data_IF_118429402639
#
_entry.id   IF_118429402639
#
_cell.length_a   1.000
_cell.length_b   1.000
_cell.length_c   1.000
_cell.angle_alpha   90.00
_cell.angle_beta   90.00
_cell.angle_gamma   90.00
#
_symmetry.space_group_name_H-M   'P 1'
#
loop_
_entity.id
_entity.type
_entity.pdbx_description
1 polymer ?
#
# COMPACT_ATOMS: atom_id res chain seq x y z
N UNK A 1 9.38 35.93 2.59
CA UNK A 1 9.19 34.55 3.22
C UNK A 1 7.96 33.86 2.56
N UNK A 2 8.16 33.32 1.43
CA UNK A 2 6.64 32.58 1.04
C UNK A 2 5.87 31.79 1.80
N UNK A 3 5.16 31.88 2.32
CA UNK A 3 4.05 30.42 3.11
C UNK A 3 3.73 29.72 2.11
N UNK A 4 4.72 29.01 2.36
CA UNK A 4 4.81 27.39 1.54
C UNK A 4 3.23 26.29 2.03
N UNK A 5 1.97 27.30 1.32
CA UNK A 5 0.74 26.44 1.41
C UNK A 5 0.71 25.36 1.00
N UNK A 6 1.04 24.12 1.97
CA UNK A 6 0.76 23.18 1.43
C UNK A 6 -0.58 22.60 0.81
N UNK A 7 -0.39 22.19 -0.22
CA UNK A 7 -2.01 21.41 -0.39
C UNK A 7 -2.11 20.22 -0.07
N UNK A 8 -3.29 20.36 0.68
CA UNK A 8 -3.68 18.75 1.95
C UNK A 8 -3.83 18.07 0.92
N UNK A 9 -3.98 17.81 -0.20
CA UNK A 9 -4.26 16.86 -1.43
C UNK A 9 -3.23 16.30 -2.06
N UNK A 10 -1.72 17.09 -2.02
CA UNK A 10 -0.71 16.83 -2.06
C UNK A 10 0.40 15.48 -1.91
N UNK A 11 -0.39 15.04 -0.86
CA UNK A 11 0.32 14.37 -0.22
C UNK A 11 -0.06 12.65 -0.16
N UNK A 12 0.90 12.00 -0.20
CA UNK A 12 0.36 10.05 -0.69
C UNK A 12 -0.56 10.06 0.19
N UNK A 13 -1.55 9.10 -0.47
CA UNK A 13 -1.59 9.16 -1.68
C UNK A 13 -2.16 9.99 -2.65
N UNK A 14 -1.38 10.47 -3.55
CA UNK A 14 -1.98 11.81 -4.51
C UNK A 14 -3.17 11.74 -5.06
N UNK A 15 -4.00 12.56 -4.76
CA UNK A 15 -5.04 13.18 -5.00
C UNK A 15 -5.47 14.05 -6.00
N UNK A 16 -6.51 13.86 -7.00
CA UNK A 16 -6.62 15.23 -7.80
C UNK A 16 -8.18 15.35 -7.65
N UNK A 17 -8.76 16.33 -7.48
CA UNK A 17 -9.97 16.99 -7.64
C UNK A 17 -10.42 17.01 -9.09
N UNK A 18 -11.69 16.91 -9.27
CA UNK A 18 -12.26 17.34 -10.36
C UNK A 18 -13.56 17.66 -10.52
N UNK A 19 -14.05 18.38 -11.47
CA UNK A 19 -15.94 18.92 -11.44
C UNK A 19 -16.14 17.80 -12.20
N UNK A 20 -17.47 17.37 -11.85
CA UNK A 20 -18.30 16.28 -12.83
C UNK A 20 -19.28 16.85 -13.76
N UNK A 21 -19.63 16.34 -14.65
CA UNK A 21 -20.60 17.45 -15.66
C UNK A 21 -22.21 17.88 -14.56
N UNK A 22 -21.88 17.16 -13.81
CA UNK A 22 -23.13 17.39 -13.08
C UNK A 22 -23.15 19.08 -11.63
N UNK A 23 -21.81 19.14 -12.00
CA UNK A 23 -20.83 20.34 -11.15
C UNK A 23 -20.85 20.04 -10.03
N UNK A 24 -20.60 18.93 -9.73
CA UNK A 24 -20.34 18.24 -8.57
C UNK A 24 -18.71 17.80 -7.91
N UNK A 25 -18.19 17.91 -7.07
CA UNK A 25 -17.01 17.70 -7.01
C UNK A 25 -17.02 16.20 -6.83
N UNK A 26 -15.85 15.91 -7.63
CA UNK A 26 -15.56 14.40 -7.83
C UNK A 26 -13.67 14.68 -7.61
N UNK A 27 -13.15 12.76 -6.60
CA UNK A 27 -12.15 12.85 -6.37
C UNK A 27 -11.24 11.80 -7.14
N UNK A 28 -10.29 12.09 -7.60
CA UNK A 28 -9.14 10.82 -8.03
C UNK A 28 -8.07 10.56 -7.27
N UNK A 29 -7.98 9.33 -6.55
CA UNK A 29 -7.27 8.56 -5.84
C UNK A 29 -6.22 7.80 -6.34
N UNK A 30 -5.04 8.12 -6.68
CA UNK A 30 -3.63 6.96 -7.34
C UNK A 30 -3.45 6.70 -6.57
N UNK A 31 -3.29 5.35 -5.82
CA UNK A 31 -2.35 4.13 -4.59
C UNK A 31 -1.60 3.56 -5.60
N UNK A 32 -0.36 4.07 -5.49
CA UNK A 32 0.84 3.01 -6.03
C UNK A 32 1.17 2.16 -4.68
N UNK A 33 0.40 1.32 -4.93
CA UNK A 33 0.65 0.27 -3.86
C UNK A 33 1.20 -1.34 -3.99
N UNK A 34 2.38 -2.02 -3.40
CA UNK A 34 2.74 -3.41 -3.36
C UNK A 34 1.44 -4.51 -3.11
N UNK A 35 1.75 -5.17 -4.04
CA UNK A 35 0.61 -6.39 -3.79
C UNK A 35 0.89 -7.74 -2.76
N UNK A 36 0.43 -8.62 -1.90
CA UNK A 36 1.42 -9.97 -1.51
C UNK A 36 2.30 -10.64 -2.42
N UNK A 37 1.15 -10.49 -3.88
CA UNK A 37 2.08 -11.85 -4.94
C UNK A 37 3.38 -10.87 -5.33
N UNK A 38 3.07 -9.76 -5.64
CA UNK A 38 4.26 -8.63 -6.08
C UNK A 38 5.33 -8.53 -5.45
N UNK A 39 5.13 -8.28 -3.93
CA UNK A 39 6.15 -8.52 -2.80
C UNK A 39 7.10 -9.76 -3.40
N UNK A 40 6.42 -10.83 -3.17
CA UNK A 40 6.72 -12.09 -2.78
C UNK A 40 7.65 -12.28 -4.29
N UNK A 41 7.12 -11.82 -5.55
CA UNK A 41 8.19 -11.89 -6.92
C UNK A 41 8.73 -10.81 -6.47
N UNK A 42 9.32 -9.62 -6.30
CA UNK A 42 9.88 -8.69 -5.55
C UNK A 42 11.12 -9.32 -4.90
N UNK A 43 10.77 -9.95 -4.28
CA UNK A 43 12.05 -10.61 -2.81
C UNK A 43 12.69 -11.76 -3.76
N UNK A 44 11.92 -12.28 -4.43
CA UNK A 44 12.53 -13.87 -5.39
C UNK A 44 13.30 -13.24 -7.02
N UNK A 45 13.04 -11.98 -7.32
CA UNK A 45 13.63 -11.07 -8.33
C UNK A 45 14.83 -10.47 -7.51
N UNK A 46 14.61 -10.10 -6.32
CA UNK A 46 15.62 -9.41 -5.60
C UNK A 46 16.83 -10.83 -5.51
N UNK A 47 16.51 -11.74 -4.86
CA UNK A 47 17.76 -12.82 -4.57
C UNK A 47 18.15 -13.13 -5.74
N UNK A 48 17.62 -13.72 -6.92
CA UNK A 48 18.01 -13.70 -8.24
C UNK A 48 19.49 -12.88 -8.61
N UNK A 49 18.87 -11.35 -8.43
CA UNK A 49 19.58 -10.17 -8.79
C UNK A 49 20.95 -10.24 -7.49
N UNK A 50 20.72 -10.58 -6.76
CA UNK A 50 21.78 -10.29 -5.33
C UNK A 50 22.52 -11.98 -5.75
N UNK A 51 22.19 -12.97 -6.05
CA UNK A 51 22.91 -13.52 -6.55
C UNK A 51 24.15 -13.71 -7.98
N UNK A 52 23.37 -13.05 -8.74
CA UNK A 52 23.91 -12.65 -10.14
C UNK A 52 24.73 -11.58 -9.78
N UNK A 53 24.62 -10.63 -8.48
CA UNK A 53 25.74 -9.78 -8.65
C UNK A 53 27.05 -10.01 -7.98
N UNK A 54 26.58 -11.12 -6.86
CA UNK A 54 27.71 -12.06 -6.58
C UNK A 54 28.47 -12.66 -7.29
N UNK A 55 28.13 -13.74 -7.83
CA UNK A 55 28.75 -14.32 -9.14
C UNK A 55 29.49 -13.31 -10.31
N UNK A 56 29.10 -12.30 -9.94
CA UNK A 56 29.89 -11.52 -11.28
C UNK A 56 31.26 -10.27 -10.16
N UNK A 57 30.65 -10.66 -8.69
CA UNK A 57 31.76 -9.82 -7.94
C UNK A 57 32.72 -10.86 -7.56
N UNK A 58 32.95 -12.14 -7.53
CA UNK A 58 33.80 -13.45 -7.66
C UNK A 58 34.57 -13.37 -8.95
N UNK A 59 33.61 -13.73 -9.95
CA UNK A 59 33.87 -13.68 -11.47
C UNK A 59 35.30 -12.36 -11.83
N UNK A 60 34.56 -11.27 -11.64
CA UNK A 60 35.79 -10.04 -11.59
C UNK A 60 37.20 -10.25 -10.90
N UNK A 61 36.73 -10.50 -9.58
CA UNK A 61 37.65 -10.53 -8.82
C UNK A 61 38.49 -11.47 -8.94
N UNK A 62 38.53 -12.92 -9.60
CA UNK A 62 39.23 -13.87 -10.54
C UNK A 62 40.28 -13.80 -11.58
N UNK A 63 39.34 -12.71 -12.29
CA UNK A 63 40.01 -12.19 -13.39
C UNK A 63 41.35 -10.93 -13.36
N UNK A 64 40.59 -9.81 -12.57
CA UNK A 64 41.98 -9.09 -12.04
C UNK A 64 42.78 -10.06 -10.74
N UNK A 65 42.58 -10.74 -10.28
CA UNK A 65 43.44 -11.24 -9.19
C UNK A 65 44.89 -11.21 -9.31
N UNK A 66 45.25 -10.82 -8.27
CA UNK A 66 46.60 -10.15 -8.39
C UNK A 66 46.87 -10.45 -6.76
N UNK A 67 48.33 -11.38 -6.05
CA UNK A 67 48.39 -11.58 -5.23
C UNK A 67 49.12 -10.35 -4.64
N UNK A 68 49.72 -9.37 -5.61
CA UNK A 68 50.19 -7.72 -4.70
C UNK A 68 49.36 -6.90 -4.26
N UNK A 69 47.96 -7.22 -4.37
CA UNK A 69 46.84 -6.19 -4.80
C UNK A 69 45.59 -6.72 -3.93
N UNK A 70 45.67 -8.48 -3.83
CA UNK A 70 44.76 -9.05 -3.21
C UNK A 70 43.75 -8.47 -2.09
N UNK A 71 43.94 -7.67 -1.50
CA UNK A 71 43.25 -6.97 -0.08
C UNK A 71 42.67 -5.37 -0.66
N UNK A 72 43.12 -4.66 -1.37
CA UNK A 72 42.45 -3.67 -2.34
C UNK A 72 41.18 -4.38 -3.46
N UNK A 73 41.63 -5.32 -3.99
CA UNK A 73 40.89 -6.34 -4.96
C UNK A 73 39.16 -6.87 -4.14
N UNK A 74 40.30 -7.03 -3.01
CA UNK A 74 38.82 -7.77 -2.31
C UNK A 74 37.73 -6.62 -1.64
N UNK A 75 38.50 -5.88 -1.37
CA UNK A 75 37.70 -4.26 -0.52
C UNK A 75 37.05 -3.57 -1.69
N UNK A 76 37.72 -3.48 -2.78
CA UNK A 76 36.66 -3.21 -3.90
C UNK A 76 35.02 -4.11 -4.10
N UNK A 77 35.41 -5.25 -4.28
CA UNK A 77 34.94 -6.69 -4.33
C UNK A 77 33.38 -6.55 -3.76
N UNK A 78 34.05 -6.68 -2.56
CA UNK A 78 33.18 -6.47 -1.48
C UNK A 78 32.07 -5.30 -1.35
N UNK A 79 32.65 -4.06 -1.26
CA UNK A 79 32.29 -2.68 -1.60
C UNK A 79 30.96 -2.43 -2.65
N UNK A 80 31.73 -2.95 -3.63
CA UNK A 80 30.59 -3.20 -4.97
C UNK A 80 29.45 -4.01 -4.84
N UNK A 81 29.42 -5.44 -4.02
CA UNK A 81 28.82 -6.55 -3.49
C UNK A 81 27.88 -5.40 -2.82
N UNK A 82 28.22 -4.75 -1.64
CA UNK A 82 27.62 -4.25 -0.38
C UNK A 82 26.64 -3.04 -1.17
N UNK A 83 27.14 -2.27 -1.73
CA UNK A 83 26.48 -1.18 -2.64
C UNK A 83 25.68 -1.61 -3.25
N UNK A 84 25.72 -2.55 -4.58
CA UNK A 84 24.98 -2.96 -4.95
C UNK A 84 23.82 -3.98 -4.81
N UNK A 85 23.92 -4.41 -3.29
CA UNK A 85 22.50 -5.15 -2.97
C UNK A 85 22.06 -4.41 -2.43
N UNK A 86 22.12 -2.78 -1.29
CA UNK A 86 22.02 -1.69 -0.91
C UNK A 86 21.07 -1.53 -2.16
N UNK A 87 21.32 -0.99 -2.77
CA UNK A 87 20.71 -0.57 -4.31
C UNK A 87 19.78 -1.53 -4.61
N UNK A 88 19.56 -2.84 -5.11
CA UNK A 88 18.30 -3.83 -5.47
C UNK A 88 17.47 -3.88 -4.31
N UNK A 89 18.18 -3.81 -2.81
CA UNK A 89 17.13 -3.92 -1.72
C UNK A 89 15.72 -2.41 -1.93
N UNK A 90 16.60 -1.13 -2.43
CA UNK A 90 15.61 -0.21 -2.14
C UNK A 90 14.72 -0.30 -3.59
N UNK A 91 15.47 -0.62 -4.73
CA UNK A 91 14.75 -0.34 -6.45
C UNK A 91 13.80 -1.25 -6.53
N UNK A 92 13.98 -2.51 -6.17
CA UNK A 92 13.30 -3.53 -6.28
C UNK A 92 12.19 -3.56 -6.20
N UNK A 93 11.46 -3.37 -5.09
CA UNK A 93 10.21 -3.35 -4.54
C UNK A 93 9.51 -2.26 -5.27
N UNK A 94 9.83 -0.94 -5.62
CA UNK A 94 9.53 -0.32 -6.32
C UNK A 94 9.02 -0.29 -7.94
N UNK A 95 9.95 -1.80 -8.81
CA UNK A 95 9.27 -1.98 -9.73
C UNK A 95 8.14 -2.10 -9.51
N UNK A 96 8.07 -3.47 -9.03
CA UNK A 96 6.48 -4.22 -8.54
C UNK A 96 5.35 -3.46 -8.05
N UNK A 97 5.64 -2.26 -7.93
CA UNK A 97 4.17 -1.83 -7.30
C UNK A 97 3.02 -1.20 -8.31
N UNK A 98 2.28 -1.36 -8.23
CA UNK A 98 0.71 -1.53 -8.98
C UNK A 98 -0.01 -0.04 -8.62
N UNK A 99 -0.47 0.68 -9.60
CA UNK A 99 -1.42 1.70 -9.33
C UNK A 99 -2.46 1.14 -9.62
N UNK A 100 -3.38 1.41 -8.66
CA UNK A 100 -4.75 1.44 -8.77
C UNK A 100 -5.53 2.67 -8.17
N UNK A 101 -6.57 3.19 -9.32
CA UNK A 101 -7.16 4.58 -9.53
C UNK A 101 -8.38 3.88 -8.50
N UNK A 102 -8.73 4.99 -7.66
CA UNK A 102 -9.80 4.87 -6.76
C UNK A 102 -11.07 6.52 -7.39
N UNK A 103 -12.06 6.04 -7.43
CA UNK A 103 -12.82 7.66 -8.51
C UNK A 103 -13.88 7.29 -7.33
N UNK A 104 -14.17 8.81 -6.87
CA UNK A 104 -14.83 8.52 -5.85
C UNK A 104 -15.77 10.36 -6.14
N UNK A 105 -17.27 9.85 -6.40
CA UNK A 105 -18.23 11.15 -6.76
C UNK A 105 -19.19 10.71 -6.01
N UNK A 106 -20.07 11.85 -6.26
CA UNK A 106 -21.01 12.30 -4.57
C UNK A 106 -22.28 10.99 -4.77
N UNK A 107 -22.26 9.95 -6.15
CA UNK A 107 -23.62 9.05 -6.14
C UNK A 107 -22.69 7.94 -5.94
N UNK A 108 -21.38 7.81 -6.71
CA UNK A 108 -20.32 6.50 -7.26
C UNK A 108 -19.35 6.37 -6.38
N UNK A 109 -18.39 4.98 -6.31
CA UNK A 109 -17.36 4.88 -6.12
C UNK A 109 -16.86 3.80 -7.23
N UNK A 110 -15.62 4.20 -7.60
CA UNK A 110 -14.98 3.57 -8.78
C UNK A 110 -13.81 3.08 -8.66
N UNK A 111 -13.31 1.66 -9.11
CA UNK A 111 -12.20 0.94 -8.68
C UNK A 111 -11.44 0.75 -9.91
N UNK A 112 -10.88 1.44 -10.47
CA UNK A 112 -9.63 0.80 -12.28
C UNK A 112 -9.25 0.00 -11.91
N UNK A 113 -8.99 -1.09 -12.09
CA UNK A 113 -8.07 -2.10 -11.94
C UNK A 113 -7.68 -2.45 -13.37
N UNK A 114 -6.64 -2.08 -13.73
CA UNK A 114 -5.73 -2.58 -15.17
C UNK A 114 -6.78 -2.33 -16.35
N UNK A 115 -7.74 -2.86 -16.68
CA UNK A 115 -9.06 -3.05 -17.76
C UNK A 115 -10.35 -3.05 -17.28
N UNK A 116 -10.10 -3.14 -15.92
CA UNK A 116 -11.62 -3.58 -15.64
C UNK A 116 -12.30 -2.24 -14.38
N UNK A 117 -13.18 -1.77 -15.14
CA UNK A 117 -13.67 -0.09 -13.84
C UNK A 117 -14.82 -0.71 -13.01
N UNK A 118 -14.82 -0.82 -12.26
CA UNK A 118 -16.40 -1.44 -11.21
C UNK A 118 -16.55 -0.47 -10.36
N UNK A 119 -17.63 -0.42 -10.20
CA UNK A 119 -18.52 0.89 -9.84
C UNK A 119 -19.79 0.23 -8.47
N UNK A 120 -19.61 1.27 -7.72
CA UNK A 120 -20.35 0.73 -6.46
C UNK A 120 -21.01 2.07 -6.21
N UNK A 121 -22.50 1.70 -5.79
CA UNK A 121 -23.30 2.97 -5.21
C UNK A 121 -22.63 3.60 -3.90
N UNK A 122 -22.67 4.85 -3.72
CA UNK A 122 -22.04 5.41 -2.23
C UNK A 122 -22.81 5.58 -1.54
N UNK A 123 -24.23 5.22 -1.55
CA UNK A 123 -25.05 5.44 -0.37
C UNK A 123 -24.82 3.94 0.84
N UNK A 124 -25.01 4.84 1.83
CA UNK A 124 -24.99 4.02 3.01
C UNK A 124 -23.64 2.77 3.42
N UNK A 125 -22.66 3.63 2.91
CA UNK A 125 -21.29 2.61 2.57
C UNK A 125 -20.31 3.32 4.06
N UNK A 126 -19.31 2.36 3.98
CA UNK A 126 -18.04 2.39 4.99
C UNK A 126 -17.22 1.88 4.51
N UNK A 127 -15.77 2.38 4.53
CA UNK A 127 -14.79 1.95 4.34
C UNK A 127 -13.53 1.53 5.27
N UNK A 128 -12.96 0.62 5.36
CA UNK A 128 -12.48 -0.18 6.29
C UNK A 128 -11.32 -0.89 6.08
N UNK A 129 -10.20 -1.15 6.33
CA UNK A 129 -9.10 -2.07 6.60
C UNK A 129 -9.54 -3.23 7.03
N UNK A 130 -9.07 -4.42 6.35
CA UNK A 130 -9.27 -5.64 6.81
C UNK A 130 -7.86 -6.35 6.91
N UNK A 131 -7.52 -7.72 7.45
CA UNK A 131 -6.22 -8.20 7.31
C UNK A 131 -7.01 -9.42 6.08
N UNK A 132 -5.71 -9.93 5.20
CA UNK A 132 -5.70 -10.09 4.13
C UNK A 132 -6.15 -11.80 4.64
N UNK A 133 -7.34 -12.02 3.76
CA UNK A 133 -7.68 -13.84 4.40
C UNK A 133 -6.51 -14.66 4.48
N UNK A 134 -5.88 -14.68 3.76
CA UNK A 134 -4.76 -15.67 3.84
C UNK A 134 -3.80 -15.74 4.56
N UNK A 135 -3.58 -14.37 5.75
CA UNK A 135 -2.61 -14.62 6.77
C UNK A 135 -3.14 -15.92 7.65
N UNK A 136 -3.94 -16.17 7.99
CA UNK A 136 -4.12 -17.21 9.02
C UNK A 136 -3.59 -18.35 8.81
N UNK A 137 -3.65 -18.80 7.33
CA UNK A 137 -3.06 -20.20 6.23
C UNK A 137 -1.78 -19.66 6.88
N UNK A 138 -0.84 -18.85 6.14
CA UNK A 138 0.57 -18.49 5.95
C UNK A 138 0.78 -18.56 7.59
N UNK A 139 0.61 -18.13 8.72
CA UNK A 139 0.98 -17.94 9.95
C UNK A 139 1.03 -19.27 10.46
N UNK A 140 -0.06 -20.63 10.17
CA UNK A 140 -0.10 -21.96 10.51
C UNK A 140 0.67 -22.35 9.93
N UNK A 141 1.14 -21.91 8.53
CA UNK A 141 2.08 -22.57 7.53
C UNK A 141 3.40 -22.83 8.17
N UNK A 142 3.93 -21.31 8.54
CA UNK A 142 4.78 -20.51 9.14
C UNK A 142 5.34 -21.09 11.02
N UNK A 143 3.91 -21.82 11.10
CA UNK A 143 4.18 -22.40 12.46
C UNK A 143 4.66 -23.86 12.31
N UNK A 144 4.33 -24.45 11.67
CA UNK A 144 4.32 -25.64 11.15
C UNK A 144 5.75 -26.03 11.05
N UNK A 145 6.44 -24.98 9.95
CA UNK A 145 7.59 -25.18 9.65
C UNK A 145 8.81 -25.00 10.44
N UNK A 146 8.60 -23.95 11.74
CA UNK A 146 9.50 -23.81 12.78
C UNK A 146 9.13 -24.85 13.55
N UNK A 147 8.42 -25.40 13.76
CA UNK A 147 8.42 -26.93 14.87
C UNK A 147 9.11 -28.13 14.04
N UNK A 148 8.95 -28.25 12.89
CA UNK A 148 9.44 -29.02 12.05
C UNK A 148 11.03 -28.47 12.62
N UNK A 149 11.62 -27.35 12.38
CA UNK A 149 13.01 -26.27 11.86
C UNK A 149 13.77 -26.98 13.17
N UNK A 150 12.51 -26.70 14.29
CA UNK A 150 13.17 -27.22 16.09
C UNK A 150 13.63 -28.26 16.22
N UNK A 151 12.69 -28.94 15.48
CA UNK A 151 13.28 -31.11 15.73
C UNK A 151 14.32 -31.12 14.93
N UNK A 152 14.71 -30.34 14.38
CA UNK A 152 16.08 -30.40 13.37
C UNK A 152 17.12 -29.62 13.47
N UNK A 153 16.97 -29.13 14.64
CA UNK A 153 17.88 -27.76 15.45
C UNK A 153 18.41 -26.54 14.18
N UNK A 154 16.96 -26.39 13.35
CA UNK A 154 17.79 -25.27 12.00
C UNK A 154 16.56 -24.08 12.85
N UNK A 155 17.33 -22.99 12.19
CA UNK A 155 16.26 -21.79 12.19
C UNK A 155 15.60 -22.06 11.36
N UNK A 156 14.22 -21.70 11.45
CA UNK A 156 13.49 -21.26 10.36
C UNK A 156 12.82 -19.49 10.41
N UNK A 157 13.58 -18.92 9.13
CA UNK A 157 12.26 -17.70 9.21
C UNK A 157 11.49 -17.58 8.27
N UNK A 158 10.24 -17.42 8.92
CA UNK A 158 9.27 -17.34 8.24
C UNK A 158 9.03 -16.05 7.33
N UNK A 159 8.26 -16.38 5.93
CA UNK A 159 8.12 -15.34 5.46
C UNK A 159 6.34 -14.42 5.45
N UNK A 160 6.48 -13.22 5.57
CA UNK A 160 4.92 -13.03 6.16
C UNK A 160 4.61 -11.93 5.00
N UNK A 161 4.31 -12.22 4.27
CA UNK A 161 3.50 -11.41 2.67
C UNK A 161 2.28 -11.51 3.57
N UNK A 162 1.37 -12.16 3.13
CA UNK A 162 -0.23 -12.21 3.61
C UNK A 162 -0.43 -11.61 5.11
N UNK A 163 0.29 -12.35 6.32
CA UNK A 163 0.11 -11.10 7.49
C UNK A 163 0.40 -9.61 7.79
N UNK A 164 1.37 -9.43 6.79
CA UNK A 164 1.56 -8.20 6.66
C UNK A 164 0.25 -7.20 5.21
N UNK A 165 -0.57 -8.41 4.95
CA UNK A 165 -1.10 -7.70 3.70
C UNK A 165 -2.53 -7.27 4.32
N UNK A 166 -3.06 -6.02 4.02
CA UNK A 166 -4.44 -5.45 4.06
C UNK A 166 -4.98 -5.22 2.84
N UNK A 167 -6.81 -5.70 2.82
CA UNK A 167 -7.42 -4.91 1.92
C UNK A 167 -8.27 -3.67 2.63
N UNK A 168 -8.50 -2.96 1.39
CA UNK A 168 -9.37 -1.70 1.71
C UNK A 168 -10.17 -2.25 1.17
N UNK A 169 -11.30 -2.46 1.96
CA UNK A 169 -12.97 -2.48 1.91
C UNK A 169 -14.13 -1.53 2.08
N UNK A 170 -15.09 -2.21 0.77
CA UNK A 170 -15.93 -0.95 0.60
C UNK A 170 -17.02 -1.87 1.49
N UNK A 171 -17.82 -1.82 2.37
CA UNK A 171 -18.96 -2.18 3.07
C UNK A 171 -20.15 -1.68 2.48
N UNK A 172 -20.94 -1.77 1.75
CA UNK A 172 -22.24 -1.86 1.58
C UNK A 172 -22.99 -2.55 1.60
N UNK A 173 -24.41 -2.10 2.64
CA UNK A 173 -25.34 -3.17 2.80
C UNK A 173 -24.51 -4.29 4.24
N UNK A 174 -23.46 -4.45 4.44
CA UNK A 174 -23.06 -5.71 5.04
C UNK A 174 -22.39 -6.68 4.35
N UNK A 175 -21.96 -6.55 2.81
CA UNK A 175 -21.88 -7.17 1.95
C UNK A 175 -19.96 -6.20 1.80
N UNK A 176 -18.84 -7.12 1.97
CA UNK A 176 -17.32 -7.24 1.51
C UNK A 176 -17.18 -7.10 -0.12
N UNK A 177 -16.73 -5.86 -0.29
CA UNK A 177 -16.51 -5.45 -1.58
C UNK A 177 -14.93 -5.40 -1.97
N UNK A 178 -13.88 -5.88 -1.85
CA UNK A 178 -12.27 -5.70 -1.73
C UNK A 178 -11.95 -4.62 -2.79
N UNK A 179 -11.83 -3.23 -2.16
CA UNK A 179 -11.20 -1.68 -3.37
C UNK A 179 -9.69 -2.32 -3.77
N UNK A 180 -8.85 -2.25 -2.76
CA UNK A 180 -7.37 -3.16 -3.17
C UNK A 180 -6.56 -4.02 -2.04
N UNK A 181 -5.66 -4.32 -2.54
CA UNK A 181 -4.67 -4.96 -1.54
C UNK A 181 -3.37 -4.42 -1.37
N UNK A 182 -3.22 -3.63 -0.40
CA UNK A 182 -2.05 -3.23 0.21
C UNK A 182 -1.21 -4.11 1.26
N UNK A 183 -0.05 -4.10 0.30
CA UNK A 183 0.81 -5.29 1.54
C UNK A 183 2.25 -3.65 2.31
N UNK A 184 1.65 -3.67 3.53
CA UNK A 184 2.47 -2.84 4.29
C UNK A 184 1.27 -2.03 5.48
N UNK A 185 0.89 -2.31 6.44
CA UNK A 185 0.11 -1.77 7.41
C UNK A 185 0.38 0.14 7.32
N UNK A 186 1.27 1.24 7.22
CA UNK A 186 1.35 2.11 7.19
C UNK A 186 0.90 2.41 5.67
N UNK A 187 1.25 1.97 4.89
CA UNK A 187 0.37 2.63 3.18
C UNK A 187 -1.27 2.01 3.68
N UNK A 188 -1.68 1.06 4.11
CA UNK A 188 -2.86 0.34 4.08
C UNK A 188 -3.88 1.51 4.94
N UNK A 189 -3.66 2.14 5.88
CA UNK A 189 -3.87 2.89 7.01
C UNK A 189 -3.92 4.24 6.14
N UNK A 190 -2.44 4.96 5.40
CA UNK A 190 -2.82 5.57 4.89
C UNK A 190 -4.18 6.19 3.52
N UNK A 191 -3.70 5.22 2.98
CA UNK A 191 -5.09 4.85 1.78
C UNK A 191 -6.59 4.76 2.47
N UNK A 192 -6.51 4.34 3.47
CA UNK A 192 -7.93 4.10 4.42
C UNK A 192 -8.60 5.73 4.72
N UNK A 193 -7.33 6.15 5.24
CA UNK A 193 -7.39 7.72 6.02
C UNK A 193 -7.86 8.58 4.83
N UNK A 194 -6.99 8.69 4.13
CA UNK A 194 -7.34 9.45 2.84
C UNK A 194 -9.01 9.25 1.93
N UNK A 195 -9.31 7.93 1.55
CA UNK A 195 -10.56 7.14 1.38
C UNK A 195 -11.59 8.36 2.47
N UNK A 196 -11.27 7.78 3.98
CA UNK A 196 -12.35 8.43 4.35
C UNK A 196 -12.30 10.01 4.66
N UNK A 197 -11.11 10.86 4.05
CA UNK A 197 -11.40 12.41 4.31
C UNK A 197 -12.22 12.48 3.02
N UNK A 198 -12.09 12.16 2.26
CA UNK A 198 -12.54 12.39 1.08
C UNK A 198 -14.04 12.54 0.90
N UNK A 199 -14.38 11.00 1.36
CA UNK A 199 -15.69 11.16 1.58
C UNK A 199 -16.59 11.92 2.60
N UNK A 200 -15.95 12.17 3.70
CA UNK A 200 -16.64 13.56 4.61
C UNK A 200 -16.84 14.86 3.82
N UNK A 201 -15.76 15.41 2.86
CA UNK A 201 -15.64 16.15 1.57
C UNK A 201 -16.87 15.79 0.79
N UNK A 202 -16.81 15.35 0.65
CA UNK A 202 -18.38 14.87 -0.95
C UNK A 202 -19.52 14.74 0.11
N UNK A 203 -20.04 14.32 1.11
CA UNK A 203 -20.74 14.53 2.11
C UNK A 203 -21.03 15.82 2.14
N UNK A 204 -20.06 16.59 3.15
CA UNK A 204 -20.22 17.62 3.58
C UNK A 204 -20.97 18.92 2.19
N UNK A 205 -20.12 18.45 0.86
CA UNK A 205 -20.67 19.37 -0.58
C UNK A 205 -22.42 18.59 -0.66
N UNK A 206 -22.29 17.44 -0.82
CA UNK A 206 -23.88 17.16 -0.66
C UNK A 206 -25.03 17.90 -0.11
N UNK A 207 -24.65 18.23 1.30
CA UNK A 207 -25.71 18.61 2.75
C UNK A 207 -25.33 19.68 1.99
N UNK A 208 -24.47 20.87 1.21
CA UNK A 208 -24.28 21.98 1.24
C UNK A 208 -25.41 22.25 0.00
N UNK A 209 -25.41 21.23 -0.98
CA UNK A 209 -26.47 21.27 -2.32
C UNK A 209 -27.68 21.25 -2.20
N UNK A 210 -28.21 20.63 -0.82
CA UNK A 210 -29.67 20.33 -0.42
C UNK A 210 -30.62 21.46 -0.12
N UNK A 211 -29.78 22.89 0.55
CA UNK A 211 -30.27 23.92 0.73
C UNK A 211 -30.36 23.91 2.46
N UNK A 212 -30.63 25.30 3.14
CA UNK A 212 -31.03 25.34 4.56
C UNK A 212 -31.32 24.43 4.82
N UNK A 213 -30.63 23.61 6.93
CA UNK A 213 -31.31 22.88 7.42
C UNK A 213 -32.87 23.77 7.48
N UNK A 214 -33.50 23.07 7.08
CA UNK A 214 -35.10 23.47 7.71
C UNK A 214 -35.70 22.62 9.61
N UNK A 215 -34.30 21.68 10.20
CA UNK A 215 -34.91 21.48 11.24
C UNK A 215 -33.62 22.18 12.01
N UNK A 216 -33.40 22.60 13.24
CA UNK A 216 -32.77 22.51 14.46
C UNK A 216 -31.86 21.43 14.71
N UNK A 217 -32.81 19.95 14.41
CA UNK A 217 -32.04 18.85 14.51
C UNK A 217 -30.53 18.43 13.76
N UNK A 218 -30.89 19.38 12.80
CA UNK A 218 -29.87 19.12 11.27
C UNK A 218 -28.61 19.74 12.09
N UNK A 219 -28.63 20.57 12.33
CA UNK A 219 -27.10 21.45 12.69
C UNK A 219 -26.33 21.28 13.90
N UNK A 220 -26.71 19.95 15.25
CA UNK A 220 -26.35 19.52 16.05
C UNK A 220 -25.72 18.49 16.15
N UNK A 221 -24.25 18.04 15.57
CA UNK A 221 -23.85 16.45 15.28
C UNK A 221 -23.46 16.27 17.08
N UNK A 222 -24.27 15.38 17.38
CA UNK A 222 -24.18 14.85 18.35
C UNK A 222 -22.62 15.22 19.23
N UNK A 223 -22.30 16.07 20.08
CA UNK A 223 -21.43 16.17 21.08
C UNK A 223 -21.58 15.04 22.24
N UNK A 224 -20.47 14.04 22.30
CA UNK A 224 -20.64 13.60 23.06
C UNK A 224 -20.31 13.86 24.75
N UNK A 225 -21.94 14.28 25.74
CA UNK A 225 -21.63 14.62 26.85
C UNK A 225 -23.14 15.27 27.12
N UNK A 226 -24.12 14.37 27.08
CA UNK A 226 -25.33 14.51 28.14
C UNK A 226 -25.19 13.47 29.04
N UNK A 227 -24.78 14.25 30.53
CA UNK A 227 -24.66 13.47 31.24
C UNK A 227 -25.94 13.44 32.43
N UNK A 228 -26.32 12.24 32.27
CA UNK A 228 -28.21 11.76 33.08
C UNK A 228 -27.37 10.70 34.11
#
# INVERSE_FOLDING_TARGET
MSDTLIKPLSAWPPTVEYTTPDGLPGFRVSAHVLTPERARTADGCAELLRAALFIGCAYALWQVFSPAHFALQLAVALAVFYAGNALLLRYVPGLFRQTTLIELTTERVGVRRRKACLWFPRRGHRFKHQLHDRAVWEQRDNEVARQAASIDRQVSRGSYYYADSFHIVFDLGGHRYDLLTVYGPQEAAAVLARLQYLDGQLNAAVKIGKGVPEQPRDEWAEAPGDVA
#
